data_IF_125574302062
#
_entry.id   IF_125574302062
#
_cell.length_a   1.000
_cell.length_b   1.000
_cell.length_c   1.000
_cell.angle_alpha   90.00
_cell.angle_beta   90.00
_cell.angle_gamma   90.00
#
_symmetry.space_group_name_H-M   'P 1'
#
loop_
_entity.id
_entity.type
_entity.pdbx_description
1 polymer ?
#
# COMPACT_ATOMS: atom_id res chain seq x y z
N UNK A 1 5.28 18.75 26.52
CA UNK A 1 6.70 19.12 25.69
C UNK A 1 7.14 21.07 25.49
N UNK A 2 8.67 21.26 25.69
CA UNK A 2 8.74 22.54 26.20
C UNK A 2 8.61 23.21 24.91
N UNK A 3 9.26 22.50 24.06
CA UNK A 3 8.97 23.34 22.49
C UNK A 3 7.77 23.13 21.80
N UNK A 4 6.82 22.39 21.76
CA UNK A 4 6.00 22.66 21.94
C UNK A 4 4.83 23.69 22.02
N UNK A 5 5.26 23.93 23.90
CA UNK A 5 4.18 24.67 24.37
C UNK A 5 4.77 26.46 24.10
N UNK A 6 6.09 26.32 23.40
CA UNK A 6 6.91 27.41 22.93
C UNK A 6 6.12 28.09 21.97
N UNK A 7 5.17 27.13 21.63
CA UNK A 7 4.60 27.50 19.70
C UNK A 7 2.90 27.90 20.46
N UNK A 8 3.10 28.32 21.38
CA UNK A 8 1.63 28.37 22.03
C UNK A 8 0.76 27.68 21.26
N UNK A 9 0.43 26.36 21.36
CA UNK A 9 -0.85 25.96 20.92
C UNK A 9 -2.39 26.33 20.96
N UNK A 10 -2.96 26.40 19.96
CA UNK A 10 -4.22 27.11 19.89
C UNK A 10 -5.39 26.30 21.23
N UNK A 11 -4.76 24.92 21.31
CA UNK A 11 -6.15 24.26 22.00
C UNK A 11 -6.13 24.46 23.42
N UNK A 12 -4.98 25.37 23.90
CA UNK A 12 -5.06 25.67 25.38
C UNK A 12 -4.43 24.45 26.28
N UNK A 13 -4.05 23.57 25.61
CA UNK A 13 -3.44 23.12 26.26
C UNK A 13 -1.60 22.33 25.48
N UNK A 14 -1.10 21.26 25.61
CA UNK A 14 -0.26 20.76 24.63
C UNK A 14 -0.12 19.60 24.45
N UNK A 15 -1.74 19.26 24.42
CA UNK A 15 -2.15 17.98 23.61
C UNK A 15 -3.57 18.40 22.44
N UNK A 16 -3.46 17.89 21.57
CA UNK A 16 -4.80 17.54 20.62
C UNK A 16 -4.37 16.17 19.42
N UNK A 17 -5.53 15.88 19.25
CA UNK A 17 -5.24 14.80 17.84
C UNK A 17 -4.37 15.44 16.71
N UNK A 18 -4.36 16.58 16.32
CA UNK A 18 -3.94 17.64 15.51
C UNK A 18 -2.36 17.76 15.28
N UNK A 19 -2.09 18.40 16.82
CA UNK A 19 -0.61 17.91 16.48
C UNK A 19 0.35 17.10 17.66
N UNK A 20 -0.97 16.20 17.90
CA UNK A 20 0.25 14.51 17.59
C UNK A 20 0.43 14.22 16.14
N UNK A 21 0.24 14.30 15.12
CA UNK A 21 0.54 14.31 13.86
C UNK A 21 1.72 14.83 13.75
N UNK A 22 2.00 15.72 14.12
CA UNK A 22 3.03 16.64 14.09
C UNK A 22 4.47 16.14 15.32
N UNK A 23 3.86 15.29 15.89
CA UNK A 23 5.04 15.10 17.09
C UNK A 23 6.06 14.34 16.61
N UNK A 24 6.19 13.46 15.61
CA UNK A 24 7.53 12.92 14.67
C UNK A 24 8.11 14.07 14.32
N UNK A 25 8.00 14.83 13.72
CA UNK A 25 9.10 15.92 12.84
C UNK A 25 9.15 16.78 14.16
N UNK A 26 8.44 17.29 15.40
CA UNK A 26 9.23 18.10 16.57
C UNK A 26 10.16 17.01 17.19
N UNK A 27 10.12 15.96 17.70
CA UNK A 27 10.87 14.94 18.19
C UNK A 27 12.57 15.41 17.05
N UNK A 28 12.24 14.75 16.17
CA UNK A 28 13.69 14.94 15.21
C UNK A 28 14.64 16.38 15.83
N UNK A 29 14.00 17.27 15.94
CA UNK A 29 14.69 18.35 16.72
C UNK A 29 15.60 18.37 18.18
N UNK A 30 15.38 16.90 18.19
CA UNK A 30 16.21 16.54 19.25
C UNK A 30 17.24 15.59 19.21
N UNK A 31 16.84 15.38 18.08
CA UNK A 31 17.72 14.26 17.44
C UNK A 31 19.99 14.42 17.47
N UNK A 32 20.47 13.57 18.37
CA UNK A 32 21.69 13.83 17.95
C UNK A 32 22.52 14.07 16.79
N UNK A 33 23.31 14.56 17.15
CA UNK A 33 24.18 14.94 15.65
C UNK A 33 24.84 13.72 14.96
N UNK A 34 24.58 12.74 15.35
CA UNK A 34 24.80 11.22 14.68
C UNK A 34 23.53 10.67 14.20
N UNK A 35 22.28 10.46 14.72
CA UNK A 35 21.07 11.10 14.29
C UNK A 35 20.51 11.67 13.06
N UNK A 36 20.96 13.00 13.01
CA UNK A 36 20.94 13.84 12.15
C UNK A 36 22.04 13.25 10.98
N UNK A 37 23.04 13.06 10.89
CA UNK A 37 23.95 12.27 9.74
C UNK A 37 23.26 11.20 9.33
N UNK A 38 22.65 10.29 9.99
CA UNK A 38 22.24 9.07 9.46
C UNK A 38 20.57 9.40 8.62
N UNK A 39 19.56 10.89 9.54
CA UNK A 39 18.78 10.98 8.57
C UNK A 39 18.80 12.11 7.61
N UNK A 40 20.00 12.70 6.96
CA UNK A 40 20.50 13.35 6.17
C UNK A 40 20.89 12.11 5.02
N UNK A 41 21.12 10.90 5.19
CA UNK A 41 21.87 9.98 4.02
C UNK A 41 20.40 9.21 3.22
N UNK A 42 19.12 9.67 4.25
CA UNK A 42 17.82 9.00 3.87
C UNK A 42 17.20 9.22 2.62
N UNK A 43 16.61 9.06 1.45
CA UNK A 43 16.11 9.06 0.52
C UNK A 43 14.86 9.83 0.84
N UNK A 44 14.41 11.23 0.69
CA UNK A 44 13.59 12.26 0.82
C UNK A 44 12.83 13.12 -0.43
N UNK A 45 11.44 11.98 -0.58
CA UNK A 45 10.98 12.60 -1.58
C UNK A 45 10.35 13.85 -1.36
N UNK A 46 11.04 14.99 -1.93
CA UNK A 46 10.06 16.06 -1.45
C UNK A 46 8.81 16.16 -1.96
N UNK A 47 7.76 16.56 -1.56
CA UNK A 47 6.74 17.36 -2.02
C UNK A 47 6.40 18.93 -1.22
N UNK A 48 5.89 19.59 -1.81
CA UNK A 48 5.42 20.95 -1.45
C UNK A 48 4.60 21.56 -0.37
N UNK A 49 4.29 20.13 0.29
CA UNK A 49 3.00 20.18 1.37
C UNK A 49 3.04 18.84 2.05
N UNK A 50 3.44 18.53 3.47
CA UNK A 50 3.24 18.14 4.61
C UNK A 50 2.06 18.15 5.13
N UNK A 51 1.09 17.15 5.03
CA UNK A 51 -0.65 17.09 6.08
C UNK A 51 0.32 17.79 7.83
N UNK A 52 1.06 17.24 8.54
CA UNK A 52 1.58 16.81 9.28
C UNK A 52 2.12 18.60 9.71
N UNK A 53 2.93 18.79 8.96
CA UNK A 53 3.49 20.55 9.30
C UNK A 53 2.23 21.11 8.92
N UNK A 54 1.12 21.52 8.27
CA UNK A 54 0.02 22.16 7.86
C UNK A 54 -0.63 21.73 8.93
N UNK A 55 -1.00 20.70 9.76
CA UNK A 55 -1.55 20.79 11.22
C UNK A 55 -0.68 21.54 12.16
N UNK A 56 0.41 21.49 12.25
CA UNK A 56 1.17 21.91 12.82
C UNK A 56 0.69 23.59 13.09
N UNK A 57 1.22 24.36 11.61
CA UNK A 57 0.97 25.47 11.54
C UNK A 57 -0.53 25.88 12.05
N UNK A 58 -1.24 25.50 11.83
CA UNK A 58 -2.79 25.83 12.00
C UNK A 58 -3.16 25.89 13.33
N UNK A 59 -2.59 24.79 13.95
CA UNK A 59 -2.70 24.59 15.76
C UNK A 59 -1.65 25.34 16.41
N UNK A 60 -0.92 26.20 16.09
CA UNK A 60 0.04 26.80 16.94
C UNK A 60 0.03 28.68 16.56
N UNK A 61 0.16 29.16 17.27
CA UNK A 61 0.50 30.91 17.08
C UNK A 61 1.56 31.45 16.61
N UNK A 62 2.54 31.04 17.29
CA UNK A 62 3.94 31.14 17.14
C UNK A 62 4.52 30.11 15.70
N UNK A 63 4.90 30.14 15.40
CA UNK A 63 5.48 29.26 13.90
C UNK A 63 6.72 29.06 13.89
N UNK A 64 7.23 27.57 13.88
CA UNK A 64 9.24 27.12 13.57
C UNK A 64 9.45 28.27 13.11
N UNK A 65 10.58 28.18 13.72
CA UNK A 65 12.19 29.02 12.69
C UNK A 65 12.09 28.34 11.21
N UNK A 66 12.75 28.92 10.34
CA UNK A 66 12.96 27.86 9.14
C UNK A 66 14.03 27.33 8.99
N UNK A 67 14.70 26.94 9.76
CA UNK A 67 15.55 26.04 10.12
C UNK A 67 15.01 25.04 10.46
N UNK A 68 14.27 24.82 11.36
CA UNK A 68 12.99 23.54 12.04
C UNK A 68 12.51 23.37 11.11
N UNK A 69 11.55 24.52 10.49
CA UNK A 69 10.76 24.12 9.71
C UNK A 69 11.09 22.95 8.74
N UNK A 70 12.49 23.59 7.73
CA UNK A 70 13.44 22.40 7.37
C UNK A 70 13.60 21.06 7.39
N UNK A 71 14.51 21.33 8.58
CA UNK A 71 14.47 19.92 9.36
C UNK A 71 12.92 18.73 9.50
N UNK A 72 11.96 19.43 9.80
CA UNK A 72 11.05 18.63 10.31
C UNK A 72 10.36 18.52 8.88
N UNK A 73 9.92 19.28 7.57
CA UNK A 73 10.14 19.26 5.91
C UNK A 73 10.55 17.48 5.47
N UNK A 74 12.20 17.61 6.04
CA UNK A 74 12.80 16.67 5.38
C UNK A 74 12.72 15.27 6.11
N UNK A 75 12.78 15.09 7.95
CA UNK A 75 12.13 14.24 8.43
C UNK A 75 10.60 13.67 8.05
N UNK A 76 9.57 14.36 7.49
CA UNK A 76 8.43 14.30 6.68
C UNK A 76 8.55 13.27 5.35
N UNK A 77 9.57 13.99 4.72
CA UNK A 77 9.87 12.97 3.64
C UNK A 77 10.13 11.84 3.42
N UNK A 78 10.99 11.48 4.20
CA UNK A 78 11.73 10.45 4.79
C UNK A 78 10.66 9.61 4.88
N UNK A 79 10.24 9.62 6.04
CA UNK A 79 8.99 9.11 6.62
C UNK A 79 8.17 8.86 5.50
N UNK A 80 7.62 9.75 4.79
CA UNK A 80 7.00 9.24 3.65
C UNK A 80 7.24 8.04 2.72
N UNK A 81 8.79 8.06 2.39
CA UNK A 81 9.45 7.03 1.72
C UNK A 81 9.97 5.92 2.33
N UNK A 82 10.04 5.69 3.29
CA UNK A 82 11.12 5.08 3.74
C UNK A 82 10.54 4.52 5.07
N UNK A 83 9.56 4.48 6.06
CA UNK A 83 8.88 4.51 7.33
C UNK A 83 7.66 3.02 6.83
N UNK A 84 8.18 1.79 7.86
CA UNK A 84 7.65 0.82 7.87
C UNK A 84 6.61 0.85 9.03
N UNK A 85 5.04 0.38 8.22
CA UNK A 85 3.81 -0.09 9.42
C UNK A 85 4.27 -1.29 10.14
N UNK A 86 4.24 -0.61 11.52
CA UNK A 86 4.84 -1.33 12.33
C UNK A 86 3.79 -2.33 13.26
N UNK A 87 3.35 -1.61 13.79
CA UNK A 87 1.84 -1.77 15.25
C UNK A 87 1.15 -1.65 14.74
N UNK A 88 0.33 -2.34 15.05
CA UNK A 88 -1.57 -1.69 15.05
C UNK A 88 -2.12 -1.55 16.52
N UNK A 89 -2.64 -0.38 16.55
CA UNK A 89 -2.47 -0.45 18.13
C UNK A 89 -4.52 -0.50 18.08
N UNK A 90 -4.93 -1.29 18.61
CA UNK A 90 -6.61 -1.35 18.67
C UNK A 90 -6.85 -0.90 20.20
N UNK A 91 -7.92 0.15 20.02
CA UNK A 91 -8.85 0.78 21.42
C UNK A 91 -9.75 0.58 20.53
N UNK A 92 -10.82 -0.38 21.33
CA UNK A 92 -12.02 -0.73 21.27
C UNK A 92 -12.83 -0.85 20.38
N UNK A 93 -13.55 0.31 19.39
CA UNK A 93 -13.60 0.60 18.01
C UNK A 93 -12.68 0.82 17.03
N UNK A 94 -11.32 1.45 17.37
CA UNK A 94 -9.98 2.09 16.27
C UNK A 94 -9.02 1.39 16.39
N UNK A 95 -8.73 1.32 15.29
CA UNK A 95 -7.21 0.75 14.67
C UNK A 95 -6.23 1.84 14.41
N UNK A 96 -5.18 2.40 14.94
CA UNK A 96 -3.76 2.97 14.24
C UNK A 96 -2.87 2.04 13.95
N UNK A 97 -2.21 2.79 12.72
CA UNK A 97 -1.09 2.24 12.57
C UNK A 97 -0.03 2.68 12.75
N UNK A 98 1.13 2.11 14.13
CA UNK A 98 2.22 2.81 14.22
C UNK A 98 2.97 2.89 13.37
N UNK A 99 4.41 4.02 12.55
CA UNK A 99 5.16 4.36 11.12
C UNK A 99 6.35 4.36 12.43
N UNK A 100 7.24 3.50 11.89
CA UNK A 100 8.85 3.76 12.23
C UNK A 100 9.98 3.86 11.17
N UNK A 101 11.04 4.08 11.47
CA UNK A 101 12.20 4.35 10.13
C UNK A 101 12.84 3.38 11.08
N UNK A 102 13.63 2.32 10.22
CA UNK A 102 14.38 1.06 10.53
C UNK A 102 15.57 1.39 9.22
N UNK A 103 16.82 2.27 9.39
CA UNK A 103 17.72 3.01 7.74
C UNK A 103 18.10 1.36 7.31
N UNK A 104 18.23 0.33 7.89
CA UNK A 104 19.63 -0.67 7.18
C UNK A 104 18.52 -1.76 6.42
N UNK A 105 16.90 -1.61 7.24
CA UNK A 105 15.76 -2.69 6.45
C UNK A 105 15.74 -1.13 4.91
N UNK A 106 15.56 -0.17 5.48
CA UNK A 106 14.66 0.79 4.56
C UNK A 106 15.74 1.08 3.20
N UNK A 107 16.80 0.35 3.31
CA UNK A 107 18.06 -0.40 2.00
C UNK A 107 17.41 -1.00 1.17
N UNK A 108 16.65 -1.65 1.13
CA UNK A 108 16.15 -3.18 -0.07
C UNK A 108 15.28 -2.87 -0.60
N UNK A 109 15.68 -2.82 -1.83
CA UNK A 109 14.34 -2.71 -2.97
C UNK A 109 13.26 -3.04 -3.20
N UNK A 110 12.21 -2.91 -4.22
CA UNK A 110 11.25 -3.54 -4.16
C UNK A 110 11.01 -4.30 -4.93
N UNK A 111 10.88 -5.53 -5.10
CA UNK A 111 10.09 -6.18 -5.95
C UNK A 111 9.07 -7.15 -5.49
N UNK A 112 8.33 -7.36 -6.73
CA UNK A 112 6.77 -7.93 -6.41
C UNK A 112 7.04 -9.52 -6.37
N UNK A 113 8.28 -10.09 -6.66
CA UNK A 113 8.88 -11.38 -5.98
C UNK A 113 9.78 -11.56 -5.07
N UNK A 114 9.39 -11.16 -3.97
CA UNK A 114 10.78 -10.41 -3.29
C UNK A 114 11.51 -11.92 -2.68
N UNK A 115 12.83 -11.80 -2.09
CA UNK A 115 13.55 -12.90 -1.51
C UNK A 115 13.97 -12.84 -0.08
N UNK A 116 13.14 -12.09 0.53
CA UNK A 116 12.78 -11.15 1.90
C UNK A 116 11.48 -11.13 2.62
N UNK A 117 11.16 -11.26 3.52
CA UNK A 117 10.04 -10.73 4.30
C UNK A 117 10.53 -10.18 5.59
N UNK A 118 9.59 -9.19 6.28
CA UNK A 118 9.73 -8.48 7.82
C UNK A 118 9.42 -8.99 8.20
N UNK A 119 8.91 -8.47 9.65
CA UNK A 119 8.27 -8.81 10.78
C UNK A 119 8.69 -7.93 11.89
N UNK A 120 8.36 -7.80 13.26
CA UNK A 120 8.28 -6.88 14.51
C UNK A 120 7.99 -7.86 15.03
N UNK A 121 9.02 -7.32 16.27
CA UNK A 121 8.67 -8.17 17.29
C UNK A 121 7.47 -7.58 18.69
N UNK A 122 7.65 -7.83 20.37
CA UNK A 122 7.40 -6.61 21.07
C UNK A 122 7.82 -5.92 21.06
N UNK A 123 9.24 -5.62 21.22
CA UNK A 123 9.61 -4.40 21.53
C UNK A 123 9.98 -3.31 19.80
N UNK A 124 9.52 -3.87 18.94
CA UNK A 124 9.58 -2.74 17.64
C UNK A 124 10.81 -3.25 16.72
N UNK A 125 11.21 -4.30 17.14
CA UNK A 125 12.66 -4.88 16.68
C UNK A 125 12.57 -5.03 15.41
N UNK A 126 13.11 -4.88 14.15
CA UNK A 126 12.29 -4.96 13.08
C UNK A 126 13.44 -6.64 12.20
N UNK A 127 12.82 -7.36 11.93
CA UNK A 127 13.90 -9.03 11.79
C UNK A 127 13.59 -9.39 10.15
N UNK A 128 14.45 -9.12 9.32
CA UNK A 128 14.71 -9.51 7.65
C UNK A 128 15.44 -11.09 7.87
N UNK A 129 13.56 -11.83 7.36
CA UNK A 129 14.23 -13.29 7.05
C UNK A 129 14.52 -13.23 5.00
N UNK A 130 14.93 -14.32 4.75
CA UNK A 130 15.19 -14.86 3.79
C UNK A 130 13.59 -15.71 3.29
N UNK A 131 13.02 -15.73 2.60
CA UNK A 131 11.94 -16.20 1.64
C UNK A 131 12.37 -17.37 0.59
N UNK A 132 13.73 -17.50 0.57
CA UNK A 132 14.10 -18.58 -0.48
C UNK A 132 15.78 -18.24 -0.60
N UNK A 133 16.53 -19.30 -0.80
CA UNK A 133 17.81 -19.23 -1.12
C UNK A 133 18.07 -18.39 -2.03
N UNK A 134 19.25 -17.17 -1.28
CA UNK A 134 19.56 -16.67 -2.09
C UNK A 134 21.33 -16.69 -2.28
N UNK A 135 21.79 -16.20 -3.79
CA UNK A 135 23.12 -16.64 -4.33
C UNK A 135 23.94 -15.38 -4.01
N UNK A 136 25.06 -15.16 -3.37
CA UNK A 136 26.01 -14.82 -3.12
C UNK A 136 26.57 -13.68 -4.31
N UNK A 137 26.13 -12.29 -4.04
CA UNK A 137 25.64 -11.01 -4.98
C UNK A 137 24.70 -10.92 -5.47
N UNK A 138 23.49 -11.59 -4.90
CA UNK A 138 21.98 -11.04 -5.75
C UNK A 138 21.86 -9.96 -4.43
N UNK A 139 21.11 -9.42 -5.16
CA UNK A 139 20.36 -8.07 -4.85
C UNK A 139 19.00 -8.40 -3.32
N UNK A 140 18.97 -7.94 -2.32
CA UNK A 140 18.15 -8.31 -1.23
C UNK A 140 16.85 -7.52 -1.20
N UNK A 141 15.68 -7.92 -1.98
CA UNK A 141 14.18 -7.20 -2.02
C UNK A 141 13.25 -7.59 -1.24
N UNK A 142 12.20 -6.82 -0.85
CA UNK A 142 11.07 -6.70 -0.75
C UNK A 142 10.11 -6.03 -1.48
N UNK A 143 8.89 -6.50 -0.96
CA UNK A 143 7.39 -6.25 -1.14
C UNK A 143 7.27 -5.13 -0.71
N UNK A 144 6.81 -3.56 -1.81
CA UNK A 144 6.45 -2.13 -1.06
C UNK A 144 4.13 -2.11 -1.08
N UNK A 145 4.25 -3.50 -1.94
CA UNK A 145 3.02 -4.05 -1.95
C UNK A 145 2.44 -4.69 -1.89
N UNK A 146 0.89 -4.95 -1.69
CA UNK A 146 0.11 -6.13 -1.66
C UNK A 146 0.80 -7.32 -3.02
N UNK A 147 1.37 -8.43 -2.59
CA UNK A 147 1.55 -9.74 -3.48
C UNK A 147 0.19 -10.27 -4.06
N UNK A 148 -0.76 -10.08 -3.64
CA UNK A 148 -2.60 -10.44 -4.27
C UNK A 148 -2.70 -9.08 -5.22
N UNK A 149 -2.70 -8.06 -5.37
CA UNK A 149 -2.70 -6.95 -6.60
C UNK A 149 -2.37 -7.37 -7.66
N UNK A 150 -2.94 -6.72 -8.96
CA UNK A 150 -2.25 -7.43 -10.05
C UNK A 150 -1.41 -6.59 -10.74
N UNK A 151 -0.74 -6.25 -11.52
CA UNK A 151 0.45 -5.72 -12.07
C UNK A 151 -0.18 -4.24 -12.25
N UNK A 152 -1.58 -3.60 -12.72
CA UNK A 152 -1.42 -2.26 -12.93
C UNK A 152 -1.74 -1.69 -11.01
N UNK A 153 -2.42 -2.36 -10.93
CA UNK A 153 -3.00 -1.92 -9.26
C UNK A 153 -1.34 -1.37 -8.70
N UNK A 154 -0.49 -2.58 -8.56
CA UNK A 154 0.91 -2.40 -8.13
C UNK A 154 2.11 -1.21 -8.64
N UNK A 155 1.62 -1.23 -9.92
CA UNK A 155 2.94 -0.39 -10.35
C UNK A 155 2.26 1.38 -10.52
N UNK A 156 0.37 1.54 -10.21
CA UNK A 156 -0.12 2.39 -9.91
C UNK A 156 0.48 2.97 -8.27
N UNK A 157 0.28 2.14 -7.96
CA UNK A 157 0.67 2.26 -6.02
C UNK A 157 1.72 2.80 -5.90
N UNK A 158 3.10 2.12 -6.52
CA UNK A 158 3.96 2.59 -6.42
C UNK A 158 4.71 3.77 -7.17
N UNK A 159 3.83 4.11 -8.33
CA UNK A 159 3.95 5.18 -8.45
C UNK A 159 3.54 6.53 -8.04
N UNK A 160 2.60 6.35 -7.44
CA UNK A 160 2.18 7.20 -6.02
C UNK A 160 2.75 7.88 -5.34
N UNK A 161 2.84 6.23 -4.48
CA UNK A 161 3.50 6.04 -3.42
C UNK A 161 5.23 6.58 -2.93
N UNK A 162 6.02 6.17 -4.32
CA UNK A 162 7.37 5.52 -3.84
C UNK A 162 8.04 6.64 -4.89
N UNK A 163 7.06 7.26 -5.96
CA UNK A 163 7.65 7.78 -7.43
C UNK A 163 8.40 7.30 -8.35
N UNK A 164 8.23 5.54 -8.24
CA UNK A 164 8.73 4.89 -9.30
C UNK A 164 7.57 4.00 -10.12
N UNK A 165 8.20 3.45 -11.00
CA UNK A 165 7.34 2.37 -11.73
C UNK A 165 7.92 0.68 -12.00
N UNK A 166 7.58 -0.31 -11.44
CA UNK A 166 8.15 -1.56 -11.29
C UNK A 166 8.20 -2.26 -12.48
N UNK A 167 9.52 -2.48 -12.89
CA UNK A 167 9.92 -3.32 -14.20
C UNK A 167 10.37 -4.90 -13.69
N UNK A 168 10.38 -5.63 -12.69
CA UNK A 168 10.45 -6.67 -12.17
C UNK A 168 9.61 -7.94 -13.03
N UNK A 169 10.57 -9.00 -13.27
CA UNK A 169 9.87 -10.22 -14.19
C UNK A 169 8.32 -10.18 -14.29
N UNK A 170 7.86 -10.42 -12.85
CA UNK A 170 5.88 -10.23 -12.84
C UNK A 170 5.49 -9.06 -13.19
N UNK A 171 5.94 -7.99 -13.50
CA UNK A 171 5.10 -7.05 -13.98
C UNK A 171 5.66 -6.75 -15.46
N UNK A 172 6.86 -7.54 -15.73
CA UNK A 172 7.29 -7.56 -17.27
C UNK A 172 6.37 -8.33 -17.69
N UNK A 173 5.52 -9.60 -17.71
CA UNK A 173 4.94 -10.68 -17.54
C UNK A 173 3.45 -10.55 -17.90
N UNK A 174 2.87 -10.22 -18.93
CA UNK A 174 1.15 -10.26 -19.12
C UNK A 174 0.63 -11.08 -18.29
N UNK A 175 0.68 -12.08 -18.30
CA UNK A 175 0.60 -13.52 -17.11
C UNK A 175 0.47 -13.41 -16.02
N UNK A 176 1.43 -12.47 -15.06
CA UNK A 176 1.82 -12.20 -14.17
C UNK A 176 3.03 -13.42 -13.62
N UNK A 177 3.37 -14.37 -14.21
CA UNK A 177 3.76 -15.22 -13.83
C UNK A 177 3.10 -16.39 -13.87
N UNK A 178 2.08 -16.38 -14.91
CA UNK A 178 0.61 -17.70 -14.84
C UNK A 178 -0.52 -17.29 -14.04
N UNK A 179 -0.04 -16.31 -12.95
CA UNK A 179 -1.37 -16.02 -11.97
C UNK A 179 -2.35 -15.57 -12.10
N UNK A 180 -2.04 -14.83 -13.72
CA UNK A 180 -3.47 -13.65 -14.35
C UNK A 180 -4.29 -13.06 -13.26
N UNK A 181 -3.82 -12.49 -12.21
CA UNK A 181 -4.54 -11.37 -11.24
C UNK A 181 -5.35 -10.40 -11.71
N UNK A 182 -5.02 -9.92 -12.44
CA UNK A 182 -5.71 -8.76 -13.33
C UNK A 182 -6.49 -9.15 -14.56
N UNK A 183 -6.42 -10.39 -14.82
CA UNK A 183 -7.36 -11.24 -16.05
C UNK A 183 -8.58 -10.49 -16.25
N UNK A 184 -9.22 -10.38 -16.98
CA UNK A 184 -10.82 -10.43 -17.35
C UNK A 184 -11.06 -11.95 -18.31
N UNK A 185 -12.28 -11.97 -18.04
CA UNK A 185 -12.93 -13.02 -19.12
C UNK A 185 -13.32 -12.65 -20.93
N UNK A 186 -13.07 -12.97 -21.36
CA UNK A 186 -13.16 -12.04 -23.31
C UNK A 186 -14.74 -11.96 -23.04
N UNK A 187 -14.99 -11.21 -23.52
CA UNK A 187 -16.25 -10.59 -24.07
C UNK A 187 -16.88 -11.14 -25.21
N UNK A 188 -16.34 -11.89 -26.21
CA UNK A 188 -17.21 -12.57 -26.88
C UNK A 188 -17.91 -14.03 -26.19
N UNK A 189 -18.91 -14.17 -26.78
CA UNK A 189 -19.55 -14.75 -26.37
C UNK A 189 -19.28 -16.51 -26.80
N UNK A 190 -18.43 -16.65 -27.37
CA UNK A 190 -18.25 -18.14 -27.56
C UNK A 190 -16.71 -18.29 -27.05
N UNK A 191 -15.90 -17.23 -26.86
CA UNK A 191 -14.24 -17.29 -26.33
C UNK A 191 -13.99 -17.90 -25.23
N UNK A 192 -13.61 -18.86 -24.53
CA UNK A 192 -13.06 -19.18 -23.32
C UNK A 192 -11.92 -18.78 -23.10
N UNK A 193 -11.27 -17.88 -23.59
CA UNK A 193 -9.84 -16.70 -23.66
C UNK A 193 -10.00 -15.69 -22.76
N UNK A 194 -8.61 -15.10 -21.96
CA UNK A 194 -8.72 -14.28 -21.15
C UNK A 194 -8.03 -12.92 -22.09
N UNK A 195 -8.94 -11.93 -21.26
CA UNK A 195 -7.87 -11.04 -21.67
C UNK A 195 -6.75 -9.98 -20.86
N UNK A 196 -5.79 -9.96 -20.75
CA UNK A 196 -4.66 -9.67 -20.77
C UNK A 196 -4.02 -8.37 -21.34
N UNK A 197 -3.01 -7.47 -20.72
CA UNK A 197 -2.34 -6.45 -20.95
C UNK A 197 -1.50 -7.34 -22.14
N UNK A 198 -1.37 -6.05 -23.26
CA UNK A 198 0.10 -6.47 -24.76
C UNK A 198 1.46 -6.40 -24.35
N UNK A 199 0.99 -4.90 -23.29
CA UNK A 199 2.31 -4.32 -22.85
C UNK A 199 1.94 -4.15 -21.46
N UNK A 200 2.00 -4.89 -20.68
CA UNK A 200 1.43 -4.71 -18.81
C UNK A 200 2.76 -3.65 -18.37
N UNK A 201 3.57 -3.48 -19.17
CA UNK A 201 4.51 -1.97 -18.16
C UNK A 201 3.83 -0.59 -19.00
N UNK A 202 3.11 -0.24 -19.85
CA UNK A 202 2.42 0.51 -20.37
C UNK A 202 1.12 0.62 -19.82
N UNK A 203 0.83 1.66 -19.39
CA UNK A 203 -0.73 1.74 -18.16
C UNK A 203 -1.80 1.68 -19.73
N UNK A 204 -1.50 2.61 -20.83
CA UNK A 204 -1.90 2.67 -22.05
C UNK A 204 -2.08 1.73 -22.98
N UNK A 205 -1.51 0.41 -22.73
CA UNK A 205 -1.75 -0.86 -23.41
C UNK A 205 -3.16 -1.41 -23.70
N UNK A 206 -3.20 -1.61 -25.14
CA UNK A 206 -4.57 -2.08 -25.46
C UNK A 206 -4.22 -3.92 -24.47
N UNK A 207 -5.71 -4.20 -24.44
CA UNK A 207 -5.75 -5.87 -23.61
C UNK A 207 -6.50 -6.72 -24.79
N UNK A 208 -5.16 -7.81 -24.94
CA UNK A 208 -5.58 -8.34 -26.30
C UNK A 208 -6.20 -10.12 -25.48
N UNK A 209 -7.25 -11.06 -25.78
CA UNK A 209 -7.26 -11.78 -25.53
C UNK A 209 -6.26 -12.89 -26.43
N UNK A 210 -6.01 -13.83 -25.26
CA UNK A 210 -4.75 -15.03 -25.52
C UNK A 210 -5.87 -15.57 -26.35
N UNK A 211 -6.85 -16.32 -26.36
CA UNK A 211 -7.27 -17.47 -27.70
C UNK A 211 -7.63 -16.17 -29.26
N UNK A 212 -9.04 -15.87 -29.08
CA UNK A 212 -9.71 -14.70 -30.34
C UNK A 212 -9.36 -13.84 -30.78
N UNK A 213 -8.34 -12.98 -30.30
CA UNK A 213 -7.53 -11.81 -30.41
C UNK A 213 -8.31 -10.62 -30.56
N UNK A 214 -9.51 -10.97 -29.99
CA UNK A 214 -10.11 -9.41 -29.62
C UNK A 214 -9.56 -8.37 -28.77
N UNK A 215 -9.41 -7.55 -29.10
CA UNK A 215 -8.69 -6.24 -28.52
C UNK A 215 -9.19 -5.45 -28.06
N UNK A 216 -9.65 -4.70 -26.58
CA UNK A 216 -10.29 -3.68 -26.05
C UNK A 216 -9.06 -2.70 -25.46
N UNK A 217 -9.35 -1.20 -25.71
CA UNK A 217 -8.57 -0.61 -24.84
C UNK A 217 -8.68 -0.52 -23.60
N UNK A 218 -7.64 0.34 -23.03
CA UNK A 218 -7.22 0.28 -21.86
C UNK A 218 -8.41 1.20 -20.78
N UNK A 219 -8.82 2.11 -21.67
CA UNK A 219 -9.87 3.06 -20.79
C UNK A 219 -11.13 1.88 -20.32
N UNK A 220 -11.68 1.18 -21.35
CA UNK A 220 -12.87 0.42 -21.18
C UNK A 220 -12.59 -0.76 -20.30
N UNK A 221 -11.40 -1.47 -20.28
CA UNK A 221 -10.33 -2.21 -19.16
C UNK A 221 -10.77 -1.68 -17.78
N UNK A 222 -10.26 -0.06 -17.72
CA UNK A 222 -10.25 0.88 -16.25
C UNK A 222 -11.57 1.01 -16.20
N UNK A 223 -12.64 1.54 -16.90
CA UNK A 223 -14.03 1.55 -16.47
C UNK A 223 -14.33 -0.11 -16.13
N UNK A 224 -14.35 -1.17 -16.60
CA UNK A 224 -14.74 -2.60 -15.86
C UNK A 224 -14.35 -2.78 -14.84
N UNK A 225 -12.82 -2.76 -14.41
CA UNK A 225 -12.31 -2.97 -12.79
C UNK A 225 -12.82 -1.92 -11.73
N UNK A 226 -12.35 -0.76 -12.32
CA UNK A 226 -13.41 0.37 -11.53
C UNK A 226 -14.68 0.17 -11.05
N UNK A 227 -15.46 -0.22 -11.91
CA UNK A 227 -16.98 -0.65 -11.80
C UNK A 227 -17.20 -1.71 -11.15
N UNK A 228 -16.13 -2.83 -10.91
CA UNK A 228 -16.36 -4.00 -10.17
C UNK A 228 -15.52 -3.60 -8.98
N UNK A 229 -14.27 -2.82 -8.72
CA UNK A 229 -14.07 -1.93 -7.69
C UNK A 229 -15.03 -1.61 -6.65
N UNK A 230 -16.06 -0.71 -7.07
CA UNK A 230 -16.86 0.11 -6.57
C UNK A 230 -18.31 -0.89 -6.05
N UNK A 231 -18.47 -1.79 -6.98
CA UNK A 231 -19.73 -2.68 -6.09
C UNK A 231 -18.82 -3.09 -5.15
N UNK A 232 -17.64 -3.99 -5.51
CA UNK A 232 -16.85 -4.80 -4.25
C UNK A 232 -16.58 -4.37 -2.82
N UNK A 233 -16.94 -2.88 -2.97
CA UNK A 233 -16.52 -1.85 -1.59
C UNK A 233 -17.69 -1.66 -1.12
N UNK A 234 -18.99 -1.69 -1.86
CA UNK A 234 -20.49 -1.85 -1.32
C UNK A 234 -21.14 -3.11 -0.66
N UNK A 235 -19.92 -4.16 -0.97
CA UNK A 235 -20.22 -5.76 -0.52
C UNK A 235 -19.67 -5.89 1.40
N UNK A 236 -18.63 -4.52 1.43
CA UNK A 236 -18.67 -4.90 2.78
C UNK A 236 -19.43 -4.56 3.92
N UNK A 237 -20.81 -4.36 3.41
CA UNK A 237 -21.88 -3.85 4.48
C UNK A 237 -22.87 -5.01 4.22
N UNK A 238 -22.47 -6.15 3.40
CA UNK A 238 -23.58 -7.55 2.96
C UNK A 238 -22.77 -8.30 3.80
N UNK A 239 -24.15 -9.49 3.91
CA UNK A 239 -23.93 -10.84 4.50
C UNK A 239 -23.12 -11.86 3.34
N UNK A 240 -22.58 -12.50 4.27
CA UNK A 240 -21.51 -13.45 3.35
C UNK A 240 -22.60 -14.47 2.33
N UNK A 241 -23.65 -14.31 2.38
CA UNK A 241 -24.67 -15.32 1.54
C UNK A 241 -24.75 -14.07 0.05
N UNK A 242 -24.81 -12.85 0.56
CA UNK A 242 -25.39 -11.98 -0.55
C UNK A 242 -23.84 -11.93 -1.18
N UNK A 243 -22.88 -11.85 -0.53
CA UNK A 243 -21.82 -11.52 -0.93
C UNK A 243 -21.46 -12.96 -2.14
N UNK A 244 -21.38 -13.73 -1.66
CA UNK A 244 -21.60 -15.31 -2.36
C UNK A 244 -22.04 -15.25 -3.71
N UNK A 245 -23.31 -15.06 -3.26
CA UNK A 245 -24.43 -14.56 -4.73
C UNK A 245 -23.37 -13.87 -5.53
N UNK A 246 -23.45 -12.37 -5.09
CA UNK A 246 -23.05 -11.39 -6.11
C UNK A 246 -21.96 -12.13 -6.99
N UNK A 247 -20.67 -13.15 -6.23
CA UNK A 247 -19.35 -13.89 -6.58
C UNK A 247 -19.96 -14.42 -7.95
N UNK A 248 -20.97 -15.37 -7.40
CA UNK A 248 -21.44 -16.54 -8.45
C UNK A 248 -22.12 -15.63 -9.67
N UNK A 249 -23.29 -15.07 -9.42
CA UNK A 249 -23.70 -14.42 -10.71
C UNK A 249 -23.73 -13.38 -11.26
N UNK A 250 -22.25 -12.95 -11.15
CA UNK A 250 -21.94 -11.50 -11.48
C UNK A 250 -20.41 -11.77 -11.48
N UNK A 251 -19.88 -11.55 -11.12
CA UNK A 251 -17.97 -11.45 -10.71
C UNK A 251 -17.34 -12.90 -11.43
N UNK A 252 -18.01 -13.81 -11.53
CA UNK A 252 -17.25 -15.12 -12.46
C UNK A 252 -17.63 -15.35 -13.16
N UNK A 253 -18.44 -14.59 -14.22
CA UNK A 253 -18.76 -13.88 -15.70
C UNK A 253 -17.72 -13.18 -16.13
N UNK A 254 -17.40 -12.32 -15.13
CA UNK A 254 -16.36 -11.16 -15.63
C UNK A 254 -15.16 -11.53 -15.45
N UNK A 255 -14.61 -12.42 -14.49
CA UNK A 255 -12.87 -12.45 -14.28
C UNK A 255 -13.01 -13.84 -14.41
N UNK A 256 -11.65 -14.23 -14.48
CA UNK A 256 -11.42 -16.13 -13.84
C UNK A 256 -11.32 -15.90 -12.47
N UNK A 257 -11.41 -17.29 -12.06
CA UNK A 257 -11.06 -17.77 -10.62
C UNK A 257 -9.98 -17.72 -10.22
N UNK A 258 -8.51 -17.03 -10.49
CA UNK A 258 -7.45 -16.30 -10.27
C UNK A 258 -7.32 -14.95 -10.41
N UNK A 259 -8.38 -14.18 -10.87
CA UNK A 259 -8.21 -12.78 -10.48
C UNK A 259 -8.62 -12.59 -9.00
N UNK A 260 -7.26 -11.26 -8.86
CA UNK A 260 -7.62 -10.84 -7.64
C UNK A 260 -8.97 -10.43 -6.58
N UNK A 261 -9.57 -9.96 -7.42
CA UNK A 261 -10.85 -9.44 -6.78
C UNK A 261 -11.89 -10.59 -6.39
N UNK A 262 -11.83 -11.82 -6.98
CA UNK A 262 -12.45 -13.36 -6.71
C UNK A 262 -11.78 -13.74 -5.28
N UNK A 263 -10.59 -13.23 -5.13
CA UNK A 263 -9.22 -14.20 -3.79
C UNK A 263 -10.15 -12.95 -2.75
N UNK A 264 -9.96 -11.75 -3.08
CA UNK A 264 -10.57 -10.69 -2.12
C UNK A 264 -12.18 -11.17 -1.47
N UNK A 265 -12.90 -11.37 -2.13
CA UNK A 265 -14.57 -11.81 -2.36
C UNK A 265 -14.66 -12.71 -1.61
N UNK A 266 -13.99 -13.86 -1.59
CA UNK A 266 -13.75 -15.54 -0.85
C UNK A 266 -12.72 -15.01 0.41
N UNK A 267 -11.97 -14.61 0.65
CA UNK A 267 -11.15 -14.19 2.23
C UNK A 267 -12.17 -13.37 2.75
N UNK A 268 -12.78 -12.50 2.13
CA UNK A 268 -13.91 -11.92 3.24
C UNK A 268 -14.86 -12.85 3.74
N UNK A 269 -15.78 -13.97 2.95
CA UNK A 269 -16.58 -14.74 3.24
C UNK A 269 -15.96 -15.93 4.17
N UNK A 270 -15.04 -16.31 4.06
CA UNK A 270 -13.76 -16.85 4.98
C UNK A 270 -13.54 -16.47 6.53
N UNK A 271 -12.99 -15.07 6.33
CA UNK A 271 -13.19 -14.28 7.42
C UNK A 271 -14.06 -14.17 8.05
N UNK A 272 -15.22 -13.47 7.47
CA UNK A 272 -16.74 -14.01 8.46
C UNK A 272 -17.05 -14.85 9.70
N UNK A 273 -16.77 -15.99 8.72
CA UNK A 273 -16.84 -16.80 9.65
C UNK A 273 -15.45 -17.59 10.81
N UNK A 274 -14.56 -17.03 10.46
CA UNK A 274 -13.52 -17.22 11.24
C UNK A 274 -13.59 -16.11 12.42
N UNK A 275 -14.03 -14.91 11.99
CA UNK A 275 -13.83 -14.55 13.02
C UNK A 275 -15.12 -13.96 13.86
N UNK A 276 -16.17 -14.84 13.94
CA UNK A 276 -17.25 -14.55 14.51
C UNK A 276 -17.79 -16.59 14.96
N UNK A 277 -17.56 -15.90 16.82
CA UNK A 277 -18.11 -16.83 17.44
C UNK A 277 -19.73 -17.74 17.33
N UNK A 278 -19.21 -19.67 17.06
CA UNK A 278 -20.75 -19.78 16.74
C UNK A 278 -20.93 -20.01 15.53
N UNK A 279 -20.26 -19.57 14.40
CA UNK A 279 -21.16 -19.56 13.17
C UNK A 279 -19.88 -20.49 12.36
N UNK A 280 -20.77 -21.67 11.84
CA UNK A 280 -20.38 -22.48 10.95
C UNK A 280 -20.68 -22.52 9.38
N UNK A 281 -19.89 -22.99 8.48
CA UNK A 281 -20.74 -22.86 7.49
C UNK A 281 -21.18 -24.25 7.32
N UNK A 282 -22.86 -24.38 6.88
CA UNK A 282 -23.66 -25.85 6.74
C UNK A 282 -23.90 -25.68 5.40
#
# INVERSE_FOLDING_TARGET
CDYLRSLAPSCGTDWSLNLTLAVVPIRALFLTEQQRKCLALIQSNQTDIYYELELLKRNVANLPNEEDMKLMSHVCGAFYTNAFETVTVHDKDRSSSLRGLYPIAALQNHCCVPNTSHHFDAECRLYVNTTRPISAGEELTMTYTSLFWDTTLRRQFLSVTKQFSCMCGRCSDSTEFGTKLGALLCASDKCSGQLLPRDPLNIKSPWVCDKCTLTINHRQVHSICSGIAAVTEELLYKTPRQIFKFMQRELMHLVPRTNYLLADVKFRIISYFGRNDGVTWQ
#
